data_IF_740181506087
#
_entry.id   IF_740181506087
#
_cell.length_a   1.000
_cell.length_b   1.000
_cell.length_c   1.000
_cell.angle_alpha   90.00
_cell.angle_beta   90.00
_cell.angle_gamma   90.00
#
_symmetry.space_group_name_H-M   'P 1'
#
loop_
_entity.id
_entity.type
_entity.pdbx_description
1 polymer ?
#
# COMPACT_ATOMS: atom_id res chain seq x y z
N UNK A 1 2.83 9.78 2.74
CA UNK A 1 1.86 8.59 2.88
C UNK A 1 2.79 7.68 2.74
N UNK A 2 3.84 7.62 1.62
CA UNK A 2 4.81 6.57 1.19
C UNK A 2 5.74 6.25 2.32
N UNK A 3 6.07 6.82 3.71
CA UNK A 3 6.36 6.49 4.29
C UNK A 3 5.60 5.19 5.25
N UNK A 4 4.46 5.47 5.65
CA UNK A 4 3.66 4.69 6.42
C UNK A 4 3.52 3.34 5.79
N UNK A 5 3.09 3.27 4.08
CA UNK A 5 2.91 1.96 3.16
C UNK A 5 4.28 1.62 3.29
N UNK A 6 5.37 1.94 3.18
CA UNK A 6 7.09 1.24 3.43
C UNK A 6 6.67 0.40 5.22
N UNK A 7 6.64 1.37 5.64
CA UNK A 7 6.86 0.50 7.17
C UNK A 7 5.80 -0.27 7.46
N UNK A 8 4.43 -0.26 6.96
CA UNK A 8 3.28 -1.40 7.37
C UNK A 8 3.83 -2.09 6.20
N UNK A 9 4.41 -2.42 4.84
CA UNK A 9 4.22 -3.26 4.01
C UNK A 9 6.02 -4.31 4.60
N UNK A 10 6.73 -3.44 5.12
CA UNK A 10 7.88 -3.92 5.79
C UNK A 10 7.09 -4.95 6.69
N UNK A 11 6.45 -4.54 8.03
CA UNK A 11 6.12 -5.17 9.14
C UNK A 11 5.29 -7.18 8.11
N UNK A 12 4.04 -6.53 7.09
CA UNK A 12 4.25 -7.79 6.93
C UNK A 12 5.41 -8.93 6.33
N UNK A 13 6.05 -8.22 5.98
CA UNK A 13 6.93 -8.36 5.24
C UNK A 13 7.98 -9.93 6.71
N UNK A 14 8.29 -8.54 7.04
CA UNK A 14 8.81 -9.13 8.98
C UNK A 14 8.15 -10.80 9.24
N UNK A 15 6.62 -10.25 9.41
CA UNK A 15 5.94 -11.51 9.75
C UNK A 15 5.69 -12.60 8.95
N UNK A 16 6.38 -13.03 8.15
CA UNK A 16 6.48 -13.96 6.94
C UNK A 16 5.29 -13.53 6.24
N UNK A 17 4.63 -12.50 6.35
CA UNK A 17 2.82 -12.55 5.46
C UNK A 17 3.47 -12.03 3.81
N UNK A 18 3.25 -12.64 3.12
CA UNK A 18 2.73 -12.17 1.30
C UNK A 18 2.28 -11.18 1.10
N UNK A 19 2.33 -10.29 0.79
CA UNK A 19 1.39 -8.74 0.00
C UNK A 19 0.65 -9.10 -1.10
N UNK A 20 -0.49 -9.19 -0.92
CA UNK A 20 -1.59 -9.52 -2.39
C UNK A 20 -2.14 -8.08 -2.57
N UNK A 21 -1.99 -7.27 -1.92
CA UNK A 21 -2.83 -5.80 -2.30
C UNK A 21 -2.79 -4.86 -1.36
N UNK A 22 -2.77 -3.72 -2.02
CA UNK A 22 -2.71 -2.49 -1.51
C UNK A 22 -3.29 -1.49 -2.10
N UNK A 23 -4.86 -1.22 -0.76
CA UNK A 23 -5.84 -0.58 -1.41
C UNK A 23 -5.33 0.82 -1.03
N UNK A 24 -6.03 2.03 -1.45
CA UNK A 24 -5.60 3.31 -1.67
C UNK A 24 -6.72 4.36 -1.65
N UNK A 25 -6.83 4.99 -1.21
CA UNK A 25 -8.19 6.21 -1.83
C UNK A 25 -7.57 7.12 -2.98
N UNK A 26 -8.31 7.52 -3.56
CA UNK A 26 -7.74 8.66 -4.44
C UNK A 26 -7.13 9.83 -3.78
N UNK A 27 -7.72 10.73 -3.35
CA UNK A 27 -6.67 12.06 -2.43
C UNK A 27 -5.19 10.68 -1.44
N UNK A 28 -5.48 9.83 -1.49
CA UNK A 28 -4.09 9.13 -0.67
C UNK A 28 -3.04 8.89 -2.06
N UNK A 29 -3.89 8.63 -3.21
CA UNK A 29 -3.00 7.82 -3.99
C UNK A 29 -2.11 9.36 -4.87
N UNK A 30 -2.72 10.42 -4.89
CA UNK A 30 -2.85 11.74 -5.82
C UNK A 30 -1.09 12.07 -4.70
N UNK A 31 -1.33 12.08 -3.10
CA UNK A 31 -0.42 12.33 -2.25
C UNK A 31 1.06 11.21 -2.42
N UNK A 32 0.67 10.16 -2.56
CA UNK A 32 1.47 9.05 -2.87
C UNK A 32 2.29 9.47 -3.61
N UNK A 33 1.66 10.34 -5.02
CA UNK A 33 2.33 9.79 -6.77
C UNK A 33 3.41 11.23 -6.23
N UNK A 34 2.60 12.28 -5.37
CA UNK A 34 3.51 13.69 -5.12
C UNK A 34 4.83 13.06 -4.48
N UNK A 35 4.72 11.91 -3.62
CA UNK A 35 5.87 11.83 -2.87
C UNK A 35 7.32 10.49 -3.85
N UNK A 36 6.46 10.06 -4.60
CA UNK A 36 7.13 9.28 -5.29
C UNK A 36 7.84 9.56 -6.20
N UNK A 37 7.38 11.01 -6.75
CA UNK A 37 8.00 12.07 -7.95
C UNK A 37 9.59 12.42 -7.91
N UNK A 38 10.01 12.63 -6.18
CA UNK A 38 11.01 13.00 -5.80
C UNK A 38 12.27 11.55 -5.94
N UNK A 39 11.39 10.32 -5.93
CA UNK A 39 12.25 9.15 -5.28
C UNK A 39 13.38 8.76 -6.85
N UNK A 40 14.60 8.20 -6.68
CA UNK A 40 15.05 7.41 -8.16
C UNK A 40 15.02 6.01 -7.90
N UNK A 41 14.28 5.28 -6.87
CA UNK A 41 13.84 4.34 -7.18
C UNK A 41 12.60 3.80 -6.83
N UNK A 42 12.15 2.79 -7.36
CA UNK A 42 10.13 2.19 -6.95
C UNK A 42 10.21 1.53 -6.51
N UNK A 43 9.78 1.85 -5.24
CA UNK A 43 9.19 0.28 -4.15
C UNK A 43 8.37 -0.55 -5.02
N UNK A 44 9.23 -1.60 -4.23
CA UNK A 44 8.39 -2.91 -5.18
C UNK A 44 6.73 -3.41 -4.56
N UNK A 45 6.12 -2.61 -3.48
CA UNK A 45 5.28 -3.03 -3.03
C UNK A 45 4.07 -1.78 -3.95
N UNK A 46 4.69 -1.26 -5.22
CA UNK A 46 3.79 -0.46 -5.80
C UNK A 46 3.12 -1.12 -6.88
N UNK A 47 3.67 -2.10 -6.92
CA UNK A 47 2.79 -3.14 -8.27
C UNK A 47 1.68 -3.78 -7.80
N UNK A 48 1.10 -4.11 -5.88
CA UNK A 48 0.29 -3.89 -5.86
C UNK A 48 -0.79 -3.18 -5.31
N UNK A 49 -0.47 -2.02 -5.62
CA UNK A 49 -1.38 -1.12 -5.46
C UNK A 49 -2.85 -0.22 -6.04
N UNK A 50 -3.69 -0.65 -5.46
CA UNK A 50 -4.93 -0.25 -6.48
C UNK A 50 -5.72 0.75 -5.58
N UNK A 51 -6.36 1.63 -6.58
CA UNK A 51 -7.22 3.17 -6.03
C UNK A 51 -8.95 2.06 -5.72
N UNK A 52 -9.18 2.85 -4.40
CA UNK A 52 -10.59 2.36 -4.17
C UNK A 52 -11.14 3.17 -3.52
N UNK A 53 -12.34 3.78 -3.99
CA UNK A 53 -13.02 4.65 -3.37
C UNK A 53 -14.18 4.82 -2.41
N UNK A 54 -14.15 3.53 -1.72
CA UNK A 54 -14.34 3.61 -0.76
C UNK A 54 -13.92 3.18 0.61
N UNK A 55 -12.98 3.61 0.43
CA UNK A 55 -11.68 3.83 1.85
C UNK A 55 -11.50 4.75 1.79
N UNK A 56 -11.13 5.23 3.25
CA UNK A 56 -10.35 6.42 3.38
C UNK A 56 -8.90 6.16 3.90
N UNK A 57 -7.93 6.69 3.22
CA UNK A 57 -6.46 6.39 3.95
C UNK A 57 -5.64 5.51 3.03
N UNK A 58 -5.41 4.20 3.21
CA UNK A 58 -4.81 2.99 2.57
C UNK A 58 -5.13 1.72 3.69
N UNK A 59 -5.19 0.49 2.91
CA UNK A 59 -5.19 -0.89 3.82
C UNK A 59 -4.25 -1.60 2.71
N UNK A 60 -3.23 -2.55 3.62
CA UNK A 60 -2.62 -3.20 3.04
C UNK A 60 -3.21 -4.93 3.20
N UNK A 61 -3.24 -5.51 2.29
CA UNK A 61 -3.98 -7.00 2.73
C UNK A 61 -3.20 -8.55 1.86
N UNK A 62 -2.39 -9.00 2.96
CA UNK A 62 -1.76 -9.90 2.93
C UNK A 62 -2.82 -11.16 2.24
N UNK A 63 -1.83 -12.37 1.63
CA UNK A 63 -2.03 -13.57 1.07
C UNK A 63 -2.94 -14.19 2.96
N UNK A 64 -3.95 -14.84 2.63
CA UNK A 64 -4.62 -15.45 3.63
C UNK A 64 -5.17 -14.92 4.79
N UNK A 65 -5.20 -13.27 4.73
CA UNK A 65 -6.02 -12.60 5.67
C UNK A 65 -7.58 -12.43 5.11
N UNK A 66 -8.59 -13.13 5.61
CA UNK A 66 -10.15 -13.46 5.42
C UNK A 66 -10.22 -11.55 5.23
N UNK A 67 -10.78 -10.92 3.85
CA UNK A 67 -11.55 -9.96 3.84
C UNK A 67 -12.52 -9.78 4.44
N UNK A 68 -12.92 -9.03 5.67
CA UNK A 68 -13.83 -8.79 6.19
C UNK A 68 -14.96 -8.72 4.87
N UNK A 69 -16.10 -9.69 5.42
CA UNK A 69 -17.16 -9.37 4.52
C UNK A 69 -18.08 -8.58 4.70
#
# INVERSE_FOLDING_TARGET
MLKQIDATYEEYVKAGKRVSRIEISPIGMDHLNSELKNRKEEPEWLDFVKVNKDIFGFAITGIGDKQPS
#
